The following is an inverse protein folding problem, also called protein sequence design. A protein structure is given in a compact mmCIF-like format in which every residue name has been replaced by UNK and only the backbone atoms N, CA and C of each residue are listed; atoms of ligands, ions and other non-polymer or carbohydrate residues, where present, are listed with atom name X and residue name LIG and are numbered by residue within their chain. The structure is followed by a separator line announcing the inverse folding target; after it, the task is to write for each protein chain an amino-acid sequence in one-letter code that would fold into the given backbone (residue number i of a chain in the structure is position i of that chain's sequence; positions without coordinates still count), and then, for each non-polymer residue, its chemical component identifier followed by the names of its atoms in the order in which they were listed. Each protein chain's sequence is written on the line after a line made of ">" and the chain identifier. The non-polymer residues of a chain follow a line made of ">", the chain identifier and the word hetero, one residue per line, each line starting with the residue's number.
data_IF_081024368009
#
_entry.id   IF_081024368009
#
_cell.length_a   1.000
_cell.length_b   1.000
_cell.length_c   1.000
_cell.angle_alpha   90.00
_cell.angle_beta   90.00
_cell.angle_gamma   90.00
#
_symmetry.space_group_name_H-M   'P 1'
#
loop_
_entity.id
_entity.type
_entity.pdbx_description
1 polymer ?
#
# COMPACT_ATOMS: atom_id res chain seq x y z
N UNK A 1 26.44 39.52 2.69
CA UNK A 1 25.34 38.12 3.03
C UNK A 1 24.01 38.90 1.92
N UNK A 2 24.08 37.26 1.06
CA UNK A 2 23.16 37.55 0.15
C UNK A 2 21.55 36.91 0.43
N UNK A 3 20.55 37.92 0.42
CA UNK A 3 19.35 37.17 1.22
C UNK A 3 18.59 37.20 0.09
N UNK A 4 18.48 35.96 -0.36
CA UNK A 4 17.20 35.76 -1.24
C UNK A 4 15.74 35.59 -0.72
N UNK A 5 14.49 36.00 -2.12
CA UNK A 5 13.34 36.24 -1.24
C UNK A 5 13.11 34.87 -1.00
N UNK A 6 12.44 34.38 -0.18
CA UNK A 6 11.76 33.09 0.42
C UNK A 6 10.23 33.41 0.06
N UNK A 7 9.05 32.55 -0.49
CA UNK A 7 8.11 32.53 -0.63
C UNK A 7 7.51 32.64 1.22
N UNK A 8 6.72 33.65 1.81
CA UNK A 8 6.69 33.18 2.91
C UNK A 8 5.61 32.02 3.72
N UNK A 9 5.31 31.48 2.99
CA UNK A 9 4.59 29.93 3.67
C UNK A 9 5.86 29.37 3.71
N UNK A 10 7.18 29.34 3.61
CA UNK A 10 8.32 28.49 3.06
C UNK A 10 9.19 28.78 4.14
N UNK A 11 8.85 30.19 5.11
CA UNK A 11 9.97 30.39 5.98
C UNK A 11 9.05 30.21 7.25
N UNK A 12 8.09 29.87 7.44
CA UNK A 12 6.99 29.98 9.09
C UNK A 12 7.00 28.85 9.40
N UNK A 13 7.07 28.71 11.13
CA UNK A 13 6.97 27.59 11.42
C UNK A 13 5.63 27.72 12.25
N UNK A 14 4.50 26.76 12.04
CA UNK A 14 2.94 26.66 13.48
C UNK A 14 1.94 26.20 12.47
N UNK A 15 1.21 27.50 13.12
CA UNK A 15 -0.10 27.35 12.30
C UNK A 15 -0.56 29.15 11.58
N UNK A 16 -1.62 29.29 11.25
CA UNK A 16 -2.35 30.87 10.53
C UNK A 16 -3.75 30.54 11.20
N UNK A 17 -4.49 31.26 11.28
CA UNK A 17 -5.77 31.51 11.63
C UNK A 17 -6.13 32.74 10.72
N UNK A 18 -6.98 32.48 9.66
CA UNK A 18 -7.72 33.38 8.91
C UNK A 18 -9.01 33.47 9.18
N UNK A 19 -9.05 34.79 9.55
CA UNK A 19 -10.13 35.16 10.65
C UNK A 19 -10.90 35.97 9.79
N UNK A 20 -11.00 36.22 8.32
CA UNK A 20 -12.56 36.23 7.73
C UNK A 20 -12.93 35.16 7.64
N UNK A 21 -12.71 33.98 7.31
CA UNK A 21 -13.46 32.58 7.13
C UNK A 21 -13.01 31.38 8.13
N UNK A 22 -12.70 32.19 9.60
CA UNK A 22 -12.58 30.94 10.73
C UNK A 22 -11.80 29.83 10.18
N UNK A 23 -10.60 29.82 9.41
CA UNK A 23 -9.81 28.57 8.79
C UNK A 23 -8.77 28.83 9.63
N UNK A 24 -8.35 27.33 10.21
CA UNK A 24 -7.06 27.13 10.60
C UNK A 24 -5.76 26.48 9.57
N UNK A 25 -4.88 26.92 9.55
CA UNK A 25 -3.95 26.41 8.52
C UNK A 25 -2.73 25.75 9.15
N UNK A 26 -2.41 24.33 9.14
CA UNK A 26 -0.96 23.89 9.59
C UNK A 26 -0.37 23.38 8.60
N UNK A 27 1.43 23.07 9.11
CA UNK A 27 2.22 22.52 8.66
C UNK A 27 2.33 21.29 8.95
N UNK A 28 2.02 20.02 8.26
CA UNK A 28 2.35 18.71 8.75
C UNK A 28 3.36 18.04 7.59
N UNK A 29 4.22 17.62 8.06
CA UNK A 29 5.19 16.85 6.73
C UNK A 29 5.75 17.65 5.57
N UNK A 30 5.72 18.89 5.76
CA UNK A 30 5.91 19.66 4.75
C UNK A 30 5.09 20.37 3.92
N UNK A 31 3.81 19.84 4.30
CA UNK A 31 2.43 20.20 3.46
C UNK A 31 1.96 21.32 4.57
N UNK A 32 1.15 22.33 4.02
CA UNK A 32 0.31 23.25 4.15
C UNK A 32 -1.13 22.69 4.45
N UNK A 33 -2.45 22.33 5.76
CA UNK A 33 -3.23 21.40 5.99
C UNK A 33 -4.68 22.79 6.78
N UNK A 34 -5.50 22.52 6.01
CA UNK A 34 -6.91 23.28 6.32
C UNK A 34 -8.06 22.60 7.27
N UNK A 35 -8.19 23.10 8.29
CA UNK A 35 -9.92 22.32 9.40
C UNK A 35 -10.87 22.65 8.54
N UNK A 36 -11.20 22.23 7.50
CA UNK A 36 -12.60 22.81 6.55
C UNK A 36 -13.40 21.38 6.86
N UNK A 37 -14.77 22.19 7.52
CA UNK A 37 -15.83 20.87 7.63
C UNK A 37 -15.84 20.71 5.67
N UNK A 38 -15.66 21.07 4.82
CA UNK A 38 -16.22 21.47 3.39
C UNK A 38 -14.91 20.24 2.73
N UNK A 39 -13.51 20.05 3.84
CA UNK A 39 -12.56 19.30 3.69
C UNK A 39 -12.65 17.59 3.71
N UNK A 40 -13.55 18.18 5.01
CA UNK A 40 -13.76 16.81 5.33
C UNK A 40 -15.03 15.93 4.09
N UNK A 41 -16.23 17.00 3.84
CA UNK A 41 -17.26 16.49 3.22
C UNK A 41 -16.24 16.29 1.77
N UNK A 42 -15.52 16.81 1.48
CA UNK A 42 -14.96 16.08 -0.02
C UNK A 42 -13.93 14.92 -0.12
N UNK A 43 -13.22 14.54 1.02
CA UNK A 43 -12.66 13.98 1.56
C UNK A 43 -13.42 12.61 1.36
N UNK A 44 -14.54 12.61 2.17
CA UNK A 44 -15.35 11.24 2.47
C UNK A 44 -15.91 11.23 0.76
N UNK A 45 -16.62 12.17 0.23
CA UNK A 45 -16.99 11.99 -1.29
C UNK A 45 -16.03 11.18 -2.00
N UNK A 46 -14.72 11.68 -2.48
CA UNK A 46 -13.78 10.84 -3.05
C UNK A 46 -12.70 9.68 -2.55
N UNK A 47 -13.10 9.59 -1.25
CA UNK A 47 -12.83 8.00 -0.81
C UNK A 47 -13.94 7.50 -0.98
N UNK A 48 -15.67 7.78 -1.31
CA UNK A 48 -16.35 6.89 -1.98
C UNK A 48 -16.50 6.38 -3.22
N UNK A 49 -16.22 7.21 -4.18
CA UNK A 49 -16.02 7.70 -5.28
C UNK A 49 -14.47 6.38 -5.40
N UNK A 50 -13.40 6.55 -5.12
CA UNK A 50 -12.52 5.46 -4.96
C UNK A 50 -12.75 4.17 -4.75
N UNK A 51 -13.49 3.91 -3.71
CA UNK A 51 -14.47 2.75 -2.97
C UNK A 51 -14.86 1.99 -4.50
N UNK A 52 -16.42 2.96 -4.82
CA UNK A 52 -16.46 2.30 -6.15
C UNK A 52 -16.12 1.92 -7.00
N UNK A 53 -15.50 2.55 -7.18
CA UNK A 53 -14.07 2.21 -8.28
C UNK A 53 -13.54 1.31 -8.19
N UNK A 54 -12.77 0.64 -6.94
CA UNK A 54 -12.12 -0.50 -6.86
C UNK A 54 -13.30 -1.51 -6.38
N UNK A 55 -14.70 -1.23 -6.16
CA UNK A 55 -15.47 -2.45 -5.65
C UNK A 55 -15.17 -3.55 -6.50
N UNK A 56 -15.41 -3.79 -7.80
CA UNK A 56 -15.74 -4.78 -8.69
C UNK A 56 -14.01 -5.61 -8.80
N UNK A 57 -13.42 -4.55 -8.98
CA UNK A 57 -11.79 -5.44 -9.32
C UNK A 57 -11.73 -6.04 -7.81
N UNK A 58 -11.72 -5.22 -6.97
CA UNK A 58 -11.49 -6.01 -5.53
C UNK A 58 -11.93 -7.25 -5.17
N UNK A 59 -13.56 -7.62 -5.20
CA UNK A 59 -14.23 -8.42 -4.95
C UNK A 59 -14.20 -9.81 -6.10
N UNK A 60 -13.67 -9.50 -6.88
CA UNK A 60 -12.96 -10.50 -8.36
C UNK A 60 -11.66 -11.06 -7.56
N UNK A 61 -10.45 -10.31 -6.95
CA UNK A 61 -9.56 -10.81 -6.55
C UNK A 61 -10.01 -11.54 -5.59
N UNK A 62 -10.67 -10.76 -4.09
CA UNK A 62 -10.88 -11.31 -3.07
C UNK A 62 -10.89 -12.68 -3.36
N UNK A 63 -12.16 -13.07 -4.50
CA UNK A 63 -12.86 -14.74 -4.69
C UNK A 63 -11.96 -15.47 -5.36
N UNK A 64 -11.04 -14.61 -6.48
CA UNK A 64 -10.12 -15.66 -7.17
C UNK A 64 -8.91 -16.17 -6.19
N UNK A 65 -8.28 -15.49 -5.33
CA UNK A 65 -7.34 -16.14 -4.22
C UNK A 65 -7.80 -16.52 -2.92
N UNK A 66 -9.21 -16.09 -2.71
CA UNK A 66 -9.23 -16.51 -1.24
C UNK A 66 -8.77 -15.53 -0.21
N UNK A 67 -8.93 -14.41 -0.75
CA UNK A 67 -8.48 -13.80 0.29
C UNK A 67 -9.68 -13.21 1.76
N UNK A 68 -10.66 -13.88 1.59
CA UNK A 68 -11.51 -13.27 2.98
C UNK A 68 -11.18 -14.43 3.62
N UNK A 69 -10.51 -14.27 4.73
CA UNK A 69 -10.53 -14.97 6.11
C UNK A 69 -10.74 -14.53 7.60
N UNK A 70 -11.71 -15.31 8.13
CA UNK A 70 -12.10 -15.21 9.26
C UNK A 70 -10.73 -15.20 10.35
N UNK A 71 -9.70 -14.62 10.69
CA UNK A 71 -8.54 -14.87 11.67
C UNK A 71 -8.28 -13.66 12.69
N UNK A 72 -7.84 -13.79 13.48
CA UNK A 72 -7.84 -12.85 14.52
C UNK A 72 -6.42 -11.73 14.54
N UNK A 73 -5.49 -11.99 13.61
CA UNK A 73 -4.37 -11.31 13.41
C UNK A 73 -3.40 -11.59 12.16
N UNK A 74 -2.49 -10.65 11.58
CA UNK A 74 -2.36 -10.25 10.65
C UNK A 74 -1.05 -11.89 10.52
N UNK A 75 0.15 -12.19 11.32
CA UNK A 75 0.66 -13.32 11.39
C UNK A 75 -0.52 -14.53 10.91
N UNK A 76 -1.37 -14.89 11.66
CA UNK A 76 -2.41 -16.29 11.57
C UNK A 76 -3.06 -15.91 9.99
N UNK A 77 -3.78 -14.95 9.83
CA UNK A 77 -4.19 -14.65 8.35
C UNK A 77 -2.80 -14.76 7.19
N UNK A 78 -1.68 -14.18 7.91
CA UNK A 78 -0.75 -14.56 6.39
C UNK A 78 -0.37 -15.93 6.77
N UNK A 79 -0.27 -16.46 7.37
CA UNK A 79 0.41 -18.59 7.63
C UNK A 79 -0.93 -18.79 7.09
N UNK A 80 -2.07 -18.72 6.99
CA UNK A 80 -3.08 -19.62 6.14
C UNK A 80 -2.75 -19.96 4.72
N UNK A 81 -1.44 -18.76 4.29
CA UNK A 81 -1.93 -19.36 2.59
C UNK A 81 -0.37 -20.17 2.27
N UNK A 82 0.36 -20.61 3.75
CA UNK A 82 1.63 -21.09 3.67
C UNK A 82 1.43 -22.46 2.76
N UNK A 83 0.46 -23.16 2.50
CA UNK A 83 0.07 -24.36 1.93
C UNK A 83 -0.63 -24.08 0.30
N UNK A 84 -1.22 -22.78 -0.02
CA UNK A 84 -2.12 -22.47 -0.77
C UNK A 84 -0.73 -22.11 -2.00
N UNK A 85 -1.02 -22.67 -3.24
CA UNK A 85 -0.16 -22.80 -4.40
C UNK A 85 -0.48 -21.55 -5.35
N UNK A 86 -1.62 -21.19 -5.27
CA UNK A 86 -2.18 -19.88 -6.01
C UNK A 86 -1.22 -18.53 -5.28
N UNK A 87 -1.00 -18.45 -4.14
CA UNK A 87 -0.62 -17.20 -3.62
C UNK A 87 1.06 -17.93 -2.79
N UNK A 88 1.67 -16.72 -3.14
CA UNK A 88 3.57 -17.18 -2.80
C UNK A 88 3.40 -16.43 -1.52
N UNK A 89 3.66 -17.04 -0.43
CA UNK A 89 4.04 -16.65 0.81
C UNK A 89 5.44 -15.85 1.13
N UNK A 90 4.82 -14.52 0.94
CA UNK A 90 6.38 -13.77 1.06
C UNK A 90 6.26 -13.12 2.90
N UNK A 91 5.35 -13.30 3.64
CA UNK A 91 5.89 -12.55 4.95
C UNK A 91 6.60 -12.76 5.48
N UNK A 92 7.39 -12.09 6.07
CA UNK A 92 8.31 -11.87 6.83
C UNK A 92 10.06 -12.19 6.25
N UNK A 93 9.75 -11.89 5.06
CA UNK A 93 10.42 -12.25 3.72
C UNK A 93 11.42 -11.38 3.32
N UNK A 94 12.66 -10.98 4.33
CA UNK A 94 13.40 -9.79 4.52
C UNK A 94 14.64 -9.54 2.91
N UNK A 95 14.93 -9.00 2.42
CA UNK A 95 15.96 -8.73 1.12
C UNK A 95 16.26 -7.06 2.07
N UNK A 96 17.48 -7.35 2.37
CA UNK A 96 18.63 -6.30 2.75
C UNK A 96 17.63 -5.31 4.23
N UNK A 97 16.86 -6.09 5.30
CA UNK A 97 16.10 -5.78 5.80
C UNK A 97 15.17 -5.03 5.69
N UNK A 98 14.47 -5.41 4.30
CA UNK A 98 13.27 -5.00 3.47
C UNK A 98 11.95 -6.08 3.55
N UNK A 99 10.61 -5.39 3.95
CA UNK A 99 9.72 -6.95 3.14
C UNK A 99 9.37 -6.26 2.08
N UNK A 100 9.00 -6.96 0.85
CA UNK A 100 8.81 -6.54 -0.25
C UNK A 100 7.34 -6.73 -0.27
N UNK A 101 6.42 -7.73 0.15
CA UNK A 101 4.98 -7.97 0.31
C UNK A 101 5.14 -9.08 1.94
N UNK A 102 3.85 -9.45 2.05
CA UNK A 102 3.04 -10.40 2.75
C UNK A 102 2.60 -11.25 2.07
N UNK A 103 1.97 -10.91 0.63
CA UNK A 103 1.77 -12.12 0.33
C UNK A 103 1.83 -11.67 -1.60
N UNK A 104 2.54 -12.37 -2.09
CA UNK A 104 2.43 -12.22 -3.54
C UNK A 104 1.49 -13.07 -4.25
N UNK A 105 0.90 -12.46 -5.53
CA UNK A 105 0.04 -13.71 -6.70
C UNK A 105 -0.21 -12.85 -7.77
N UNK A 106 -0.45 -13.36 -8.83
CA UNK A 106 -0.60 -12.70 -10.32
C UNK A 106 -1.76 -13.44 -10.98
N UNK A 107 -2.37 -12.34 -12.03
CA UNK A 107 -2.87 -13.14 -13.33
C UNK A 107 -1.71 -12.85 -14.21
N UNK A 108 -2.87 -12.68 -15.82
CA UNK A 108 -1.97 -12.60 -17.01
C UNK A 108 -1.12 -11.51 -16.99
N UNK A 109 -1.82 -10.43 -16.51
CA UNK A 109 -1.23 -9.15 -17.02
C UNK A 109 -1.14 -8.45 -15.39
N UNK A 110 -0.75 -8.40 -14.20
CA UNK A 110 -0.55 -8.22 -13.24
C UNK A 110 0.30 -8.81 -12.04
N UNK A 111 0.82 -8.67 -11.38
CA UNK A 111 1.82 -8.93 -10.02
C UNK A 111 1.16 -8.11 -9.01
N UNK A 112 0.86 -8.95 -7.80
CA UNK A 112 0.25 -8.26 -6.99
C UNK A 112 0.87 -8.38 -5.80
N UNK A 113 1.36 -7.18 -4.90
CA UNK A 113 2.02 -7.06 -3.57
C UNK A 113 1.60 -6.95 -2.89
N UNK A 114 0.97 -7.53 -2.14
CA UNK A 114 -0.09 -7.73 -0.79
C UNK A 114 0.79 -7.18 0.72
N UNK A 115 0.49 -6.43 0.94
CA UNK A 115 0.79 -5.74 2.58
C UNK A 115 -0.60 -6.18 3.06
N UNK A 116 -0.91 -6.42 4.36
CA UNK A 116 -2.05 -6.43 5.31
C UNK A 116 -1.82 -5.82 6.48
N UNK A 117 -2.92 -5.01 7.11
CA UNK A 117 -3.25 -4.44 8.58
C UNK A 117 -4.36 -4.94 9.48
N UNK A 118 -4.56 -5.37 10.73
CA UNK A 118 -5.66 -5.16 11.48
C UNK A 118 -6.83 -4.70 11.04
N UNK A 119 -6.73 -3.40 11.42
CA UNK A 119 -7.61 -2.14 11.66
C UNK A 119 -7.69 -1.23 10.56
N UNK A 120 -8.51 -0.81 9.54
CA UNK A 120 -8.77 0.49 8.81
C UNK A 120 -8.97 1.72 9.95
N UNK A 121 -7.76 2.22 10.66
CA UNK A 121 -7.65 3.45 11.39
C UNK A 121 -6.20 4.32 10.68
N UNK A 122 -5.79 5.30 11.80
CA UNK A 122 -5.61 6.25 10.97
C UNK A 122 -3.90 5.86 11.28
N UNK A 123 -3.57 4.88 12.12
CA UNK A 123 -2.08 4.63 13.04
C UNK A 123 -2.16 3.36 11.84
N UNK A 124 -3.04 1.93 11.51
CA UNK A 124 -2.67 0.70 10.76
C UNK A 124 -2.36 1.38 9.41
N UNK A 125 -3.51 2.19 8.80
CA UNK A 125 -3.20 2.76 7.34
C UNK A 125 -1.97 3.78 7.02
N UNK A 126 -1.50 4.21 8.18
CA UNK A 126 -0.22 4.72 8.22
C UNK A 126 0.88 4.20 7.82
N UNK A 127 0.66 2.91 8.73
CA UNK A 127 1.94 2.04 8.70
C UNK A 127 1.97 1.50 7.82
N UNK A 128 0.55 0.91 7.45
CA UNK A 128 0.48 -0.01 5.89
C UNK A 128 1.07 0.66 4.67
N UNK A 129 0.67 2.05 4.05
CA UNK A 129 0.99 2.66 3.41
C UNK A 129 2.67 3.25 3.40
N UNK A 130 3.24 3.18 4.30
CA UNK A 130 4.78 3.18 4.65
C UNK A 130 5.55 1.80 3.76
N UNK A 131 4.61 0.82 4.73
CA UNK A 131 5.25 -0.55 4.03
C UNK A 131 5.08 -0.79 2.62
N UNK A 132 4.34 0.09 2.48
CA UNK A 132 4.20 -0.05 0.82
C UNK A 132 4.74 0.61 -0.23
N UNK A 133 5.14 2.05 0.55
CA UNK A 133 5.85 3.13 -0.12
C UNK A 133 7.34 2.58 -0.30
N UNK A 134 7.77 1.96 0.78
CA UNK A 134 8.77 1.61 0.84
C UNK A 134 9.28 0.92 0.48
N UNK A 135 8.41 -0.58 0.37
CA UNK A 135 8.64 -1.79 -0.65
C UNK A 135 8.72 -0.92 -2.19
N UNK A 136 8.07 -0.29 -2.77
CA UNK A 136 8.07 0.18 -4.21
C UNK A 136 9.10 0.86 -4.39
N UNK A 137 9.63 1.59 -3.66
CA UNK A 137 11.07 2.40 -3.41
C UNK A 137 12.28 1.60 -3.63
N UNK A 138 12.02 0.66 -2.67
CA UNK A 138 13.28 0.12 -2.52
C UNK A 138 13.20 -1.58 -3.58
N UNK A 139 12.25 -2.10 -4.70
CA UNK A 139 11.73 -3.11 -5.55
C UNK A 139 12.13 -2.11 -6.68
N UNK A 140 12.15 -0.70 -7.11
CA UNK A 140 11.85 0.07 -8.04
C UNK A 140 13.18 0.19 -8.59
N UNK A 141 14.33 0.32 -7.35
CA UNK A 141 15.25 0.53 -7.55
C UNK A 141 16.41 -0.49 -7.93
N UNK A 142 16.15 -1.34 -6.99
CA UNK A 142 16.82 -2.95 -7.32
C UNK A 142 16.68 -3.55 -8.64
N UNK A 143 15.36 -3.28 -9.05
CA UNK A 143 15.11 -3.85 -10.23
C UNK A 143 15.37 -2.88 -11.56
N UNK A 144 15.59 -1.67 -11.34
CA UNK A 144 16.65 -0.74 -12.29
C UNK A 144 18.32 -0.87 -12.18
N UNK A 145 18.53 -1.38 -10.71
CA UNK A 145 19.83 -1.75 -11.02
C UNK A 145 20.55 -2.98 -11.21
N UNK A 146 20.72 -3.71 -10.43
CA UNK A 146 20.97 -5.49 -10.63
C UNK A 146 19.40 -6.45 -10.70
N UNK A 147 18.47 -5.80 -11.62
CA UNK A 147 17.65 -7.04 -11.61
C UNK A 147 17.87 -8.63 -11.57
N UNK A 148 18.51 -9.49 -12.35
CA UNK A 148 18.62 -10.25 -12.30
C UNK A 148 19.25 -11.01 -10.94
N UNK A 149 20.42 -10.52 -10.46
CA UNK A 149 20.62 -10.81 -9.05
C UNK A 149 19.87 -10.32 -7.92
N UNK A 150 19.14 -9.44 -7.99
CA UNK A 150 18.09 -9.23 -6.75
C UNK A 150 16.51 -10.13 -6.86
N UNK A 151 16.58 -10.09 -7.86
CA UNK A 151 15.79 -11.14 -7.93
C UNK A 151 15.93 -12.93 -7.81
N UNK A 152 17.34 -13.47 -8.20
CA UNK A 152 17.38 -14.81 -7.52
C UNK A 152 17.66 -14.60 -6.07
N UNK A 153 18.31 -14.02 -6.16
CA UNK A 153 18.49 -13.82 -4.06
C UNK A 153 17.42 -13.57 -3.32
N UNK A 154 16.01 -12.81 -3.81
CA UNK A 154 14.83 -12.56 -3.07
C UNK A 154 14.06 -13.96 -3.11
N UNK A 155 14.43 -14.65 -4.59
CA UNK A 155 13.33 -16.07 -5.09
C UNK A 155 14.26 -17.21 -3.93
N UNK A 156 15.70 -17.25 -3.69
CA UNK A 156 16.65 -17.84 -2.87
C UNK A 156 15.77 -17.76 -1.14
N UNK A 157 15.62 -16.46 -0.85
CA UNK A 157 15.26 -16.63 0.29
C UNK A 157 13.55 -16.74 0.36
N UNK A 158 13.08 -16.59 -0.67
CA UNK A 158 11.80 -17.39 -0.87
C UNK A 158 11.16 -19.01 -0.34
N UNK A 159 12.16 -19.38 -1.42
CA UNK A 159 12.60 -20.99 -1.48
C UNK A 159 12.90 -21.43 0.18
N UNK A 160 13.63 -20.42 1.28
CA UNK A 160 14.23 -21.41 2.03
C UNK A 160 12.78 -20.82 3.25
N UNK A 161 12.24 -20.04 3.08
CA UNK A 161 11.12 -19.64 4.04
C UNK A 161 9.94 -20.85 3.74
N UNK A 162 9.68 -20.95 3.21
CA UNK A 162 8.77 -22.18 2.42
C UNK A 162 9.40 -23.19 1.84
N UNK A 163 9.20 -24.13 2.80
CA UNK A 163 9.70 -25.48 2.54
C UNK A 163 9.58 -25.20 0.76
N UNK A 164 10.53 -25.86 -0.59
CA UNK A 164 10.80 -25.81 -2.12
C UNK A 164 9.62 -26.51 -2.54
N UNK A 165 9.02 -27.26 -1.66
CA UNK A 165 7.68 -27.83 -2.27
C UNK A 165 6.43 -26.61 -2.52
N UNK A 166 6.56 -26.12 -1.38
CA UNK A 166 5.45 -24.85 -1.50
C UNK A 166 5.51 -23.90 -2.49
N UNK A 167 6.36 -23.79 -3.11
CA UNK A 167 6.82 -22.78 -4.38
C UNK A 167 6.55 -23.58 -5.74
N UNK A 168 5.81 -23.25 -6.01
CA UNK A 168 5.01 -24.11 -6.99
C UNK A 168 5.42 -23.11 -8.60
N UNK A 169 6.19 -21.95 -8.81
CA UNK A 169 6.76 -21.61 -9.61
C UNK A 169 8.35 -21.66 -9.49
N UNK A 170 8.62 -21.85 -10.36
CA UNK A 170 10.43 -21.64 -11.24
C UNK A 170 11.12 -20.58 -10.57
N UNK A 171 12.20 -20.31 -10.81
CA UNK A 171 12.92 -19.11 -11.21
C UNK A 171 12.56 -18.68 -12.28
N UNK A 172 12.79 -19.12 -13.31
CA UNK A 172 12.48 -18.26 -14.72
C UNK A 172 10.96 -17.35 -14.17
N UNK A 173 9.91 -18.58 -13.78
CA UNK A 173 8.55 -17.97 -14.41
C UNK A 173 8.31 -16.44 -12.73
N UNK A 174 9.09 -16.88 -11.69
CA UNK A 174 9.15 -15.85 -10.79
C UNK A 174 9.61 -14.66 -11.72
N UNK A 175 10.99 -14.75 -11.92
CA UNK A 175 11.36 -13.45 -12.67
C UNK A 175 10.60 -12.53 -13.91
N UNK A 176 9.67 -13.79 -14.45
CA UNK A 176 8.86 -12.83 -15.14
C UNK A 176 7.36 -12.45 -14.67
N UNK A 177 7.18 -12.67 -13.35
CA UNK A 177 6.31 -11.72 -12.64
C UNK A 177 6.51 -10.38 -12.98
N UNK A 178 7.55 -9.67 -12.61
CA UNK A 178 8.14 -8.69 -12.75
C UNK A 178 8.02 -7.98 -14.12
N UNK A 179 8.28 -8.82 -15.21
CA UNK A 179 7.82 -8.14 -16.76
C UNK A 179 6.08 -7.84 -16.71
N UNK A 180 5.06 -8.02 -15.67
CA UNK A 180 3.93 -7.94 -15.72
C UNK A 180 3.98 -6.16 -14.77
N UNK A 181 2.69 -5.34 -14.77
CA UNK A 181 2.26 -4.68 -14.26
C UNK A 181 2.28 -4.65 -12.44
N UNK A 182 3.07 -3.86 -11.96
CA UNK A 182 3.22 -3.81 -10.11
C UNK A 182 1.77 -3.51 -9.94
N UNK A 183 1.23 -3.99 -9.35
CA UNK A 183 -0.05 -3.62 -8.78
C UNK A 183 0.37 -4.14 -7.12
N UNK A 184 0.01 -2.89 -5.97
CA UNK A 184 0.00 -3.41 -4.64
C UNK A 184 -1.31 -2.98 -4.25
N UNK A 185 -1.14 -3.81 -3.06
CA UNK A 185 -2.44 -4.12 -2.69
C UNK A 185 -2.34 -3.14 -0.89
N UNK A 186 -3.50 -3.13 -0.59
CA UNK A 186 -3.28 -2.57 0.98
C UNK A 186 -4.76 -3.41 1.26
N UNK A 187 -4.31 -4.81 2.42
CA UNK A 187 -5.58 -5.00 2.73
C UNK A 187 -5.87 -5.13 4.35
N UNK A 188 -6.99 -4.46 4.78
CA UNK A 188 -7.50 -4.25 6.04
C UNK A 188 -8.47 -5.47 6.58
N UNK A 189 -8.40 -6.14 7.60
CA UNK A 189 -8.87 -7.49 8.40
C UNK A 189 -9.76 -6.59 8.82
N UNK A 190 -10.25 -5.16 9.20
CA UNK A 190 -11.21 -4.57 9.88
C UNK A 190 -11.34 -3.60 9.54
N UNK A 191 -12.76 -2.85 9.53
CA UNK A 191 -13.21 -1.47 9.49
C UNK A 191 -13.32 -0.55 7.86
N UNK A 192 -12.41 -1.22 6.72
CA UNK A 192 -12.47 -1.08 5.70
C UNK A 192 -13.78 -1.30 5.31
N UNK A 193 -14.25 -0.08 4.95
CA UNK A 193 -15.82 -0.09 4.24
C UNK A 193 -16.30 1.20 3.48
N UNK A 194 -17.32 1.17 2.71
CA UNK A 194 -17.76 2.37 1.87
C UNK A 194 -17.63 3.65 3.31
N UNK A 195 -18.53 3.24 4.25
CA UNK A 195 -19.00 4.23 5.63
C UNK A 195 -18.15 4.43 6.48
N UNK A 196 -16.36 4.21 6.42
CA UNK A 196 -15.52 4.37 7.33
C UNK A 196 -15.42 5.71 7.92
N UNK A 197 -14.96 5.86 8.91
CA UNK A 197 -15.45 7.45 9.66
C UNK A 197 -13.81 7.80 9.92
N UNK A 198 -13.05 7.60 9.57
CA UNK A 198 -11.34 7.75 10.07
C UNK A 198 -11.63 9.02 9.33
N UNK A 199 -11.20 9.91 9.12
CA UNK A 199 -10.84 10.64 8.21
C UNK A 199 -9.47 10.68 7.61
N UNK A 200 -8.74 10.20 8.85
CA UNK A 200 -6.93 10.31 8.77
C UNK A 200 -6.58 9.25 7.99
N UNK A 201 -7.17 7.86 7.89
CA UNK A 201 -7.04 6.63 6.89
C UNK A 201 -7.68 6.74 5.55
N UNK A 202 -8.89 7.99 5.42
CA UNK A 202 -9.24 8.51 4.00
C UNK A 202 -7.74 8.83 3.40
N UNK A 203 -7.67 10.13 3.78
CA UNK A 203 -6.57 11.25 3.29
C UNK A 203 -5.59 10.03 2.81
N UNK A 204 -4.81 9.42 3.90
CA UNK A 204 -3.73 8.73 3.49
C UNK A 204 -4.13 7.69 2.27
N UNK A 205 -5.36 6.96 1.97
CA UNK A 205 -5.34 6.03 1.09
C UNK A 205 -5.70 6.40 -0.23
N UNK A 206 -6.23 7.64 -0.07
CA UNK A 206 -7.15 8.47 -1.47
C UNK A 206 -5.86 9.09 -2.21
N UNK A 207 -4.37 9.67 -1.20
CA UNK A 207 -3.42 10.43 -1.36
C UNK A 207 -2.46 9.22 -2.17
N UNK A 208 -2.35 8.27 -1.56
CA UNK A 208 -1.83 6.71 -1.69
C UNK A 208 -2.43 6.60 -3.65
N UNK A 209 -3.52 6.48 -3.28
CA UNK A 209 -3.96 6.02 -5.06
C UNK A 209 -3.09 6.93 -5.94
N UNK A 210 -3.65 8.60 -5.72
CA UNK A 210 -3.15 9.32 -6.67
C UNK A 210 -1.43 9.30 -6.93
N UNK A 211 -0.67 9.21 -6.18
CA UNK A 211 0.36 8.89 -6.41
C UNK A 211 1.09 7.38 -6.87
N UNK A 212 0.68 6.44 -6.87
CA UNK A 212 0.40 5.32 -7.86
C UNK A 212 0.05 5.63 -8.74
N UNK A 213 -1.33 6.40 -9.04
CA UNK A 213 -1.41 6.33 -10.19
C UNK A 213 -0.29 7.07 -11.27
N UNK A 214 0.16 8.15 -10.53
CA UNK A 214 1.07 9.40 -11.09
C UNK A 214 2.81 8.33 -11.88
N UNK A 215 2.80 7.35 -11.14
CA UNK A 215 3.75 6.87 -10.72
C UNK A 215 4.00 5.55 -12.39
N UNK A 216 2.46 5.83 -13.01
CA UNK A 216 2.50 4.43 -13.59
C UNK A 216 1.61 3.05 -13.10
N UNK A 217 1.63 2.89 -11.73
CA UNK A 217 1.45 1.69 -10.72
C UNK A 217 -0.12 1.19 -10.47
N UNK A 218 0.03 -0.04 -9.91
CA UNK A 218 -1.71 -0.23 -9.47
C UNK A 218 -1.57 0.04 -8.14
N UNK A 219 -3.00 0.44 -7.27
CA UNK A 219 -3.24 0.51 -6.16
C UNK A 219 -4.32 -0.30 -5.72
N UNK A 220 -4.43 -1.13 -5.10
CA UNK A 220 -6.25 -1.72 -4.63
C UNK A 220 -6.29 -1.42 -3.22
N UNK A 221 -7.32 -1.35 -2.44
CA UNK A 221 -7.58 -1.52 -1.13
C UNK A 221 -8.98 -2.16 -0.95
N UNK A 222 -8.62 -3.74 0.12
CA UNK A 222 -9.18 -4.79 -0.15
C UNK A 222 -9.59 -4.52 1.21
N UNK A 223 -11.16 -5.21 1.38
CA UNK A 223 -11.73 -5.72 2.90
C UNK A 223 -11.84 -7.17 3.04
N UNK A 224 -10.55 -7.86 4.20
CA UNK A 224 -10.03 -9.10 3.82
C UNK A 224 -10.63 -10.41 5.04
N UNK A 225 -11.61 -9.25 5.58
CA UNK A 225 -12.52 -10.16 6.48
C UNK A 225 -14.14 -9.53 6.45
#
# INVERSE_FOLDING_TARGET
>A
MVMYPTILINAMQGYFEFSKIGTMVYLLNGGWYVYDTTFKEYLNVEFQELFLEMETKSNSIIEKFNLKKNYKNEDTYNKSFLQDKSVIFAHTTLKDNMEIADLIFYDKNNVYLMHNKGKFNGEGARDLINQILVANEYLTSNLGADREKFLNDYYIKLCNKVHKEQLTISLSQFSNLFNKRICYIAGFMEGYKKSSQSLYAKFLVVEMNKKFHAMGRGFMLLGIK
#
